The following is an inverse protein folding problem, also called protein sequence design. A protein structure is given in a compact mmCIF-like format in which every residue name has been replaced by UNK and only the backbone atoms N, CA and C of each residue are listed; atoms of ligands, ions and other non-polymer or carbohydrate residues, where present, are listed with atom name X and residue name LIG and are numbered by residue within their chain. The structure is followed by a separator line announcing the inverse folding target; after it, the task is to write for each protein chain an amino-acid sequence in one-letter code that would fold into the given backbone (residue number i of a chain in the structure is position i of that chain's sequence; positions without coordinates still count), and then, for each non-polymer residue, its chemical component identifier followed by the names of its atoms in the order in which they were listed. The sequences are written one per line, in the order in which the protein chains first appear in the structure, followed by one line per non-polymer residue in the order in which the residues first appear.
data_IF_153604806174
#
_entry.id   IF_153604806174
#
_cell.length_a   1.000
_cell.length_b   1.000
_cell.length_c   1.000
_cell.angle_alpha   90.00
_cell.angle_beta   90.00
_cell.angle_gamma   90.00
#
_symmetry.space_group_name_H-M   'P 1'
#
loop_
_entity.id
_entity.type
_entity.pdbx_description
1 polymer ?
#
# COMPACT_ATOMS: atom_id res chain seq x y z
N UNK A 1 1.95 4.81 10.88
CA UNK A 1 2.79 5.06 9.94
C UNK A 1 3.37 4.64 9.44
N UNK A 2 3.77 5.19 8.04
CA UNK A 2 4.60 4.13 6.83
C UNK A 2 5.84 4.70 7.00
N UNK A 3 7.56 3.99 6.60
CA UNK A 3 8.03 5.06 6.15
C UNK A 3 8.70 4.36 4.58
N UNK A 4 8.47 5.36 4.42
CA UNK A 4 8.68 5.00 2.24
C UNK A 4 10.44 4.66 2.46
N UNK A 5 11.13 3.34 1.67
CA UNK A 5 12.08 3.17 1.50
C UNK A 5 12.95 3.48 0.20
N UNK A 6 14.11 3.81 -0.04
CA UNK A 6 14.59 4.54 -1.11
C UNK A 6 14.57 2.77 -2.09
N UNK A 7 14.59 2.76 -3.40
CA UNK A 7 14.58 1.53 -4.44
C UNK A 7 16.24 0.73 -3.29
N UNK A 8 16.14 -0.26 -3.10
CA UNK A 8 17.25 -1.09 -2.83
C UNK A 8 18.65 -0.99 -4.35
N UNK A 9 19.60 -1.11 -3.62
CA UNK A 9 20.05 -1.63 -5.20
C UNK A 9 20.26 -3.26 -5.47
N UNK A 10 19.57 -3.62 -6.45
CA UNK A 10 19.63 -5.31 -6.74
C UNK A 10 19.40 -6.17 -5.82
N UNK A 11 18.67 -6.00 -4.93
CA UNK A 11 19.55 -7.34 -3.99
C UNK A 11 17.98 -8.52 -4.53
N UNK A 12 18.28 -9.13 -5.29
CA UNK A 12 17.86 -10.70 -5.94
C UNK A 12 16.67 -11.57 -5.50
N UNK A 13 15.27 -11.47 -5.37
CA UNK A 13 14.63 -11.88 -5.30
C UNK A 13 13.46 -12.24 -6.28
N UNK A 14 13.30 -12.87 -7.31
CA UNK A 14 12.41 -13.39 -8.53
C UNK A 14 12.42 -11.97 -9.53
N UNK A 15 13.68 -12.03 -10.46
CA UNK A 15 13.72 -11.41 -11.41
C UNK A 15 12.18 -11.37 -12.70
N UNK A 16 11.15 -11.24 -11.94
CA UNK A 16 10.10 -12.30 -13.20
C UNK A 16 8.85 -10.49 -12.52
N UNK A 17 8.95 -10.81 -11.15
CA UNK A 17 7.64 -9.71 -10.77
C UNK A 17 7.73 -8.67 -11.51
N UNK A 18 6.55 -7.40 -11.49
CA UNK A 18 6.36 -6.17 -11.91
C UNK A 18 7.43 -5.89 -10.94
N UNK A 19 8.20 -4.52 -11.85
CA UNK A 19 8.73 -3.80 -10.36
C UNK A 19 7.89 -2.54 -9.20
N UNK A 20 8.27 -2.30 -8.13
CA UNK A 20 7.21 -2.17 -7.52
C UNK A 20 7.63 -0.31 -7.76
N UNK A 21 6.44 0.11 -7.84
CA UNK A 21 6.70 1.92 -7.95
C UNK A 21 7.01 2.11 -6.30
N UNK A 22 6.41 2.08 -5.14
CA UNK A 22 7.01 2.44 -4.43
C UNK A 22 7.18 1.24 -3.33
N UNK A 23 8.45 1.25 -2.07
CA UNK A 23 8.44 0.43 -1.21
C UNK A 23 8.27 1.12 -0.03
N UNK A 24 7.70 0.15 1.14
CA UNK A 24 7.36 0.78 2.37
C UNK A 24 7.53 -0.18 3.35
N UNK A 25 7.86 0.44 4.43
CA UNK A 25 7.21 -0.30 5.78
C UNK A 25 6.53 0.23 6.98
N UNK A 26 5.70 -0.36 7.20
CA UNK A 26 4.53 0.10 7.94
C UNK A 26 4.87 -0.28 9.39
N UNK A 27 4.51 0.60 10.38
CA UNK A 27 4.65 0.76 12.05
C UNK A 27 3.17 0.96 12.35
N UNK A 28 2.83 0.18 13.67
CA UNK A 28 2.15 0.11 14.10
C UNK A 28 2.00 -0.51 15.05
N UNK A 29 1.77 0.27 16.24
CA UNK A 29 1.74 -0.11 17.78
C UNK A 29 3.11 0.22 18.41
N UNK A 30 4.24 0.62 17.35
CA UNK A 30 5.40 1.04 17.71
C UNK A 30 6.16 -0.38 17.05
N UNK A 31 5.56 -1.29 16.48
CA UNK A 31 6.44 -2.55 15.57
C UNK A 31 6.49 -2.80 14.67
N UNK A 32 6.59 -2.80 13.96
CA UNK A 32 7.15 -3.14 12.43
C UNK A 32 6.50 -4.68 11.54
N UNK A 33 5.56 -4.02 10.68
CA UNK A 33 4.54 -4.84 10.10
C UNK A 33 5.26 -5.40 8.76
N UNK A 34 5.19 -6.77 8.89
CA UNK A 34 5.66 -7.80 7.54
C UNK A 34 4.62 -7.34 6.33
N UNK A 35 3.11 -6.92 6.45
CA UNK A 35 1.95 -6.87 5.29
C UNK A 35 1.45 -5.07 5.71
N UNK A 36 1.60 -4.52 5.02
CA UNK A 36 0.85 -2.81 5.02
C UNK A 36 -0.41 -3.14 5.25
N UNK A 37 -0.75 -2.85 6.29
CA UNK A 37 -2.14 -2.70 5.99
C UNK A 37 -2.58 -2.03 5.14
N UNK A 38 -4.13 -2.56 4.99
CA UNK A 38 -4.45 -1.93 3.76
C UNK A 38 -5.30 -0.72 3.47
N UNK A 39 -5.87 -0.13 4.73
CA UNK A 39 -6.21 1.52 4.92
C UNK A 39 -4.89 2.07 4.55
N UNK A 40 -3.45 1.79 5.07
CA UNK A 40 -2.14 2.33 4.74
C UNK A 40 -2.22 2.35 3.19
N UNK A 41 -2.16 1.29 2.79
CA UNK A 41 -2.01 1.01 1.14
C UNK A 41 -2.49 2.29 0.45
N UNK A 42 -3.98 2.18 0.83
CA UNK A 42 -4.76 2.88 0.19
C UNK A 42 -4.58 4.63 0.37
N UNK A 43 -4.10 5.02 1.50
CA UNK A 43 -3.63 6.23 1.41
C UNK A 43 -2.07 6.53 1.33
N UNK A 44 -1.65 5.84 0.91
CA UNK A 44 -0.16 6.16 0.37
C UNK A 44 -0.32 5.93 -0.91
N UNK A 45 -1.09 5.08 -1.87
CA UNK A 45 -1.35 5.50 -3.38
C UNK A 45 -1.84 6.83 -3.16
N UNK A 46 -3.05 6.88 -2.61
CA UNK A 46 -3.85 8.06 -2.79
C UNK A 46 -2.83 9.42 -2.76
N UNK A 47 -2.54 9.58 -1.65
CA UNK A 47 -0.73 10.57 -1.43
C UNK A 47 0.23 10.71 -2.05
N UNK A 48 0.60 9.48 -3.20
CA UNK A 48 1.27 9.06 -4.24
C UNK A 48 0.96 9.76 -5.40
N UNK A 49 -0.41 10.16 -5.69
CA UNK A 49 -1.02 10.73 -7.11
C UNK A 49 -1.09 12.15 -7.12
N UNK A 50 -1.49 12.47 -5.09
CA UNK A 50 -1.83 14.02 -5.12
C UNK A 50 -0.28 15.10 -5.11
N UNK A 51 0.10 15.83 -5.90
CA UNK A 51 1.43 16.78 -6.17
C UNK A 51 1.70 17.46 -4.72
N UNK A 52 2.94 17.37 -4.61
CA UNK A 52 3.28 17.85 -3.16
C UNK A 52 3.31 17.07 -1.89
N UNK A 53 3.10 16.00 -1.93
CA UNK A 53 3.03 15.03 -1.24
C UNK A 53 4.40 14.05 -1.23
N UNK A 54 5.20 14.08 -0.15
CA UNK A 54 6.21 13.01 -0.26
C UNK A 54 6.23 11.67 -0.80
N UNK A 55 4.78 11.12 -0.99
CA UNK A 55 4.53 10.20 -1.75
C UNK A 55 4.87 9.88 -3.55
N UNK A 56 4.35 11.48 -3.63
CA UNK A 56 4.20 11.65 -5.04
C UNK A 56 5.70 12.09 -5.56
N UNK A 57 6.70 13.01 -4.50
CA UNK A 57 8.22 12.79 -4.95
C UNK A 57 8.50 11.43 -4.92
N UNK A 58 8.47 10.45 -3.95
CA UNK A 58 8.86 9.57 -4.02
C UNK A 58 8.36 8.29 -5.32
N UNK A 59 7.43 8.55 -5.49
CA UNK A 59 6.75 7.98 -7.00
C UNK A 59 7.74 8.12 -8.40
N UNK A 60 7.59 10.18 -8.32
CA UNK A 60 8.77 11.07 -9.43
C UNK A 60 10.01 10.15 -9.58
N UNK A 61 10.70 9.95 -8.17
CA UNK A 61 11.71 9.69 -8.19
C UNK A 61 12.18 8.13 -8.60
N UNK A 62 11.08 7.36 -8.56
CA UNK A 62 11.03 5.95 -9.20
C UNK A 62 11.41 5.54 -10.22
N UNK A 63 12.31 4.06 -10.76
CA UNK A 63 12.39 3.62 -11.71
C UNK A 63 11.51 3.40 -12.53
N UNK A 64 9.69 3.21 -11.97
CA UNK A 64 9.43 2.58 -12.72
C UNK A 64 8.30 4.12 -13.46
N UNK A 65 7.65 3.60 -14.52
CA UNK A 65 6.51 4.83 -14.51
C UNK A 65 5.50 4.36 -14.10
N UNK A 66 4.71 5.77 -13.98
CA UNK A 66 3.36 5.69 -13.21
C UNK A 66 2.31 6.28 -14.29
N UNK A 67 1.86 6.06 -15.16
CA UNK A 67 1.10 6.89 -15.61
C UNK A 67 -0.21 7.29 -14.77
N UNK A 68 -1.13 8.52 -15.36
CA UNK A 68 -2.28 8.80 -14.55
C UNK A 68 -3.38 7.68 -14.46
N UNK A 69 -4.03 7.03 -13.12
CA UNK A 69 -4.98 5.63 -13.58
C UNK A 69 -4.71 4.68 -13.63
N UNK A 70 -3.06 4.57 -14.30
CA UNK A 70 -2.73 2.94 -13.35
C UNK A 70 -3.03 2.52 -12.08
N UNK A 71 -2.72 1.43 -11.76
CA UNK A 71 -2.98 1.23 -10.25
C UNK A 71 -1.25 1.11 -10.02
N UNK A 72 -0.90 1.28 -8.75
CA UNK A 72 0.07 1.51 -8.19
C UNK A 72 0.75 0.11 -7.23
N UNK A 73 1.88 -0.44 -7.93
CA UNK A 73 2.07 -1.73 -6.86
C UNK A 73 2.80 -0.66 -6.14
N UNK A 74 2.45 -1.56 -4.75
CA UNK A 74 3.45 -0.79 -3.63
C UNK A 74 4.08 -2.36 -3.15
N UNK A 75 5.10 -2.20 -2.84
CA UNK A 75 6.27 -3.45 -2.39
C UNK A 75 5.78 -3.19 -0.54
N UNK A 76 6.07 -4.39 0.23
CA UNK A 76 6.05 -4.25 1.46
C UNK A 76 7.02 -5.40 1.81
N UNK A 77 7.44 -5.93 3.22
CA UNK A 77 7.92 -7.05 4.04
C UNK A 77 7.73 -8.13 3.07
N UNK A 78 6.37 -8.13 3.03
CA UNK A 78 5.63 -9.99 2.93
C UNK A 78 5.03 -10.11 1.57
N UNK A 79 5.77 -9.34 0.67
CA UNK A 79 4.79 -8.83 -0.54
C UNK A 79 4.26 -7.71 -1.33
N UNK A 80 3.47 -8.33 -2.11
CA UNK A 80 3.24 -6.53 -3.52
C UNK A 80 1.69 -6.68 -3.16
N UNK A 81 1.16 -5.23 -3.30
CA UNK A 81 -0.22 -4.83 -3.50
C UNK A 81 -0.24 -3.66 -4.79
N UNK A 82 -1.23 -4.15 -5.23
CA UNK A 82 -1.90 -2.90 -6.29
C UNK A 82 -3.10 -2.52 -5.95
N UNK A 83 -2.88 -1.18 -6.10
CA UNK A 83 -3.96 -0.10 -5.51
C UNK A 83 -4.19 0.79 -6.79
N UNK A 84 -5.68 0.52 -7.14
CA UNK A 84 -6.53 1.80 -7.88
C UNK A 84 -6.65 2.66 -7.65
N UNK A 85 -6.29 4.02 -7.98
CA UNK A 85 -6.55 5.44 -7.28
C UNK A 85 -7.39 6.16 -8.92
N UNK A 86 -8.70 6.61 -8.62
CA UNK A 86 -9.68 7.17 -9.72
C UNK A 86 -9.43 8.77 -9.16
N UNK A 87 -8.65 9.65 -10.04
CA UNK A 87 -8.48 11.12 -10.03
C UNK A 87 -9.48 11.61 -11.28
N UNK A 88 -10.23 13.00 -11.05
CA UNK A 88 -10.90 13.95 -12.16
C UNK A 88 -9.97 14.06 -12.89
N UNK A 89 -10.51 14.51 -13.78
CA UNK A 89 -8.90 15.08 -14.86
C UNK A 89 -8.31 16.61 -14.42
N UNK A 90 -8.83 17.10 -12.99
CA UNK A 90 -8.07 18.41 -12.34
C UNK A 90 -7.20 17.98 -11.15
N UNK A 91 -7.38 16.45 -10.96
CA UNK A 91 -6.35 15.83 -9.52
C UNK A 91 -6.71 16.25 -8.19
N UNK A 92 -7.70 16.93 -7.70
CA UNK A 92 -7.44 17.80 -6.72
C UNK A 92 -8.66 16.66 -5.83
N UNK A 93 -9.35 16.30 -6.10
CA UNK A 93 -10.26 15.09 -5.04
C UNK A 93 -10.59 13.76 -6.15
N UNK A 94 -10.17 12.91 -4.12
CA UNK A 94 -10.39 11.35 -5.04
C UNK A 94 -11.22 10.81 -4.70
N UNK A 95 -12.05 10.15 -6.19
CA UNK A 95 -13.21 9.79 -6.28
C UNK A 95 -13.26 8.22 -5.94
N UNK A 96 -12.30 7.10 -5.89
CA UNK A 96 -12.37 6.12 -5.34
C UNK A 96 -10.87 5.47 -5.25
N UNK A 97 -10.51 4.79 -4.08
CA UNK A 97 -9.39 3.89 -3.93
C UNK A 97 -9.63 2.57 -4.24
N UNK A 98 -8.99 1.68 -4.60
CA UNK A 98 -9.53 0.22 -4.77
C UNK A 98 -8.35 -0.67 -4.90
N UNK A 99 -9.08 -1.56 -4.32
CA UNK A 99 -7.80 -2.64 -4.07
C UNK A 99 -8.74 -4.52 -4.41
N UNK A 100 -8.09 -5.38 -4.81
CA UNK A 100 -8.69 -6.56 -4.24
C UNK A 100 -8.27 -6.95 -3.11
N UNK A 101 -9.54 -7.93 -2.22
CA UNK A 101 -8.94 -8.61 -1.09
C UNK A 101 -9.80 -9.80 -1.08
N UNK A 102 -9.29 -11.14 0.01
CA UNK A 102 -10.07 -12.21 -0.39
C UNK A 102 -10.46 -12.39 0.51
N UNK A 103 -11.60 -13.17 1.63
CA UNK A 103 -12.11 -13.33 2.56
C UNK A 103 -12.49 -14.95 3.03
N UNK A 104 -12.49 -15.42 3.66
CA UNK A 104 -12.93 -16.51 3.97
C UNK A 104 -13.61 -16.80 5.73
N UNK A 105 -14.63 -17.17 6.12
CA UNK A 105 -15.06 -17.76 7.30
C UNK A 105 -14.13 -18.81 8.16
N UNK A 106 -13.63 -18.60 9.48
CA UNK A 106 -12.55 -19.28 9.59
C UNK A 106 -13.66 -20.26 11.20
N UNK A 107 -14.51 -19.76 11.37
CA UNK A 107 -15.05 -20.49 12.80
C UNK A 107 -16.67 -19.96 12.87
N UNK A 108 -17.37 -20.73 13.32
CA UNK A 108 -19.04 -20.12 13.45
C UNK A 108 -19.37 -20.94 14.35
N UNK A 109 -19.78 -20.36 15.82
CA UNK A 109 -20.61 -20.96 16.84
C UNK A 109 -20.48 -19.79 17.55
N UNK A 110 -20.45 -19.85 19.28
CA UNK A 110 -20.73 -19.22 20.63
C UNK A 110 -19.12 -18.93 21.13
N UNK A 111 -19.18 -17.75 21.42
CA UNK A 111 -17.55 -17.52 21.89
C UNK A 111 -18.15 -17.32 23.57
N UNK A 112 -17.73 -17.79 24.70
CA UNK A 112 -18.31 -17.18 26.02
C UNK A 112 -17.43 -16.65 26.67
N UNK A 113 -17.26 -15.50 27.35
CA UNK A 113 -16.55 -15.00 28.54
C UNK A 113 -16.96 -14.48 29.76
N UNK A 114 -16.13 -14.38 30.65
CA UNK A 114 -16.76 -13.65 32.47
C UNK A 114 -17.25 -12.75 32.05
N UNK A 115 -18.19 -12.54 32.72
CA UNK A 115 -18.80 -11.24 33.18
C UNK A 115 -17.90 -11.03 34.52
N UNK A 116 -16.77 -9.89 34.77
CA UNK A 116 -16.23 -9.89 35.95
C UNK A 116 -17.43 -9.04 37.14
N UNK A 117 -17.41 -9.25 37.71
CA UNK A 117 -17.63 -9.26 38.98
C UNK A 117 -17.23 -7.57 39.88
#
# INVERSE_FOLDING_TARGET
MALLLPPPPSMHRDDDAPAAHIRCLAMSMGQPRRAVPLTLALCLAAAARMPGTLAAAALAAGPRPAPLGSPLTIAHPSGRLDVGIILPGNAETIVSAELLRTARVLMKGHVYYSASS
#
